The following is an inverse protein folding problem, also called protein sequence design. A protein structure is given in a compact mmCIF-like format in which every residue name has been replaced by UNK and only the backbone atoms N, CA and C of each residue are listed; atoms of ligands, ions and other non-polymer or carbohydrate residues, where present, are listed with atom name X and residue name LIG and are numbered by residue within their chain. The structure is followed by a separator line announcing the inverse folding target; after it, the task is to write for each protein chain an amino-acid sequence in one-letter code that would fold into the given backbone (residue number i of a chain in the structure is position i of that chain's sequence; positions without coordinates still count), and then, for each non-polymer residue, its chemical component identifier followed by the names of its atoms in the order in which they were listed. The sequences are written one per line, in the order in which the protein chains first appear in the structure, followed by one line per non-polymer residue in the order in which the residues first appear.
data_IF_514975887372
#
_entry.id   IF_514975887372
#
_cell.length_a   1.000
_cell.length_b   1.000
_cell.length_c   1.000
_cell.angle_alpha   90.00
_cell.angle_beta   90.00
_cell.angle_gamma   90.00
#
_symmetry.space_group_name_H-M   'P 1'
#
loop_
_entity.id
_entity.type
_entity.pdbx_description
1 polymer ?
#
# COMPACT_ATOMS: atom_id res chain seq x y z
N UNK A 1 26.57 -2.83 -13.29
CA UNK A 1 26.48 -2.53 -14.95
C UNK A 1 25.24 -2.03 -14.95
N UNK A 2 25.69 -0.03 -15.61
CA UNK A 2 24.62 0.67 -16.08
C UNK A 2 24.23 0.78 -17.09
N UNK A 3 22.99 0.73 -17.22
CA UNK A 3 22.40 1.27 -19.38
C UNK A 3 21.52 2.52 -18.54
N UNK A 4 22.24 3.59 -19.41
CA UNK A 4 21.58 4.60 -19.79
C UNK A 4 21.18 4.72 -21.32
N UNK A 5 19.45 4.74 -21.05
CA UNK A 5 18.57 5.03 -21.98
C UNK A 5 18.67 6.33 -22.24
N UNK A 6 18.53 7.34 -23.81
CA UNK A 6 18.14 8.46 -23.61
C UNK A 6 16.51 8.67 -24.64
N UNK A 7 15.76 9.32 -23.80
CA UNK A 7 14.63 9.73 -24.40
C UNK A 7 14.82 11.32 -24.91
N UNK A 8 13.92 10.66 -25.73
CA UNK A 8 13.20 11.90 -26.98
C UNK A 8 12.31 12.99 -26.93
N UNK A 9 12.82 14.08 -26.99
CA UNK A 9 11.44 15.29 -26.48
C UNK A 9 10.58 15.45 -27.46
N UNK A 10 9.37 15.42 -27.91
CA UNK A 10 8.70 15.77 -28.62
C UNK A 10 8.21 17.40 -27.86
N UNK A 11 8.34 18.68 -28.59
CA UNK A 11 7.70 19.75 -28.43
C UNK A 11 6.06 20.23 -29.36
N UNK A 12 4.80 20.31 -28.85
CA UNK A 12 3.91 20.98 -29.74
C UNK A 12 3.74 21.83 -28.81
N UNK A 13 3.78 23.09 -29.90
CA UNK A 13 3.23 24.41 -29.63
C UNK A 13 1.87 24.70 -30.52
N UNK A 14 0.75 24.86 -29.11
CA UNK A 14 -0.77 25.67 -29.68
C UNK A 14 -0.62 27.24 -28.92
N UNK A 15 -1.23 28.29 -29.79
CA UNK A 15 -1.38 29.56 -29.46
C UNK A 15 -2.74 29.28 -29.08
N UNK A 16 -2.42 30.41 -27.47
CA UNK A 16 -3.96 30.28 -26.65
C UNK A 16 -4.19 31.58 -26.79
N UNK A 17 -5.34 32.08 -27.12
CA UNK A 17 -6.11 33.40 -27.07
C UNK A 17 -6.41 34.24 -25.85
N UNK A 18 -5.86 35.10 -25.34
CA UNK A 18 -5.90 35.73 -23.83
C UNK A 18 -7.20 36.33 -23.72
N UNK A 19 -8.09 36.05 -22.86
CA UNK A 19 -9.32 36.84 -22.78
C UNK A 19 -9.06 37.71 -21.31
N UNK A 20 -8.77 39.15 -20.85
CA UNK A 20 -8.48 39.64 -20.27
C UNK A 20 -9.66 40.02 -18.50
N UNK A 21 -8.46 39.52 -17.77
CA UNK A 21 -9.39 39.60 -16.65
C UNK A 21 -9.67 40.87 -16.06
N UNK A 22 -10.37 40.66 -15.09
CA UNK A 22 -11.02 41.82 -14.22
C UNK A 22 -10.32 42.47 -13.70
N UNK A 23 -10.08 44.44 -13.07
CA UNK A 23 -9.74 45.23 -12.76
C UNK A 23 -9.47 44.89 -10.87
N UNK A 24 -8.36 44.94 -10.56
CA UNK A 24 -7.87 44.76 -8.95
C UNK A 24 -7.98 43.65 -8.30
N UNK A 25 -7.21 43.15 -8.99
CA UNK A 25 -7.09 41.35 -8.40
C UNK A 25 -5.19 41.45 -9.13
N UNK A 26 -4.63 40.94 -7.74
CA UNK A 26 -2.90 41.54 -7.63
C UNK A 26 -2.58 40.23 -8.83
N UNK A 27 -1.32 40.89 -9.26
CA UNK A 27 -1.06 39.71 -10.50
C UNK A 27 -0.71 38.66 -10.08
N UNK A 28 -1.42 37.33 -10.95
CA UNK A 28 -1.35 35.86 -10.45
C UNK A 28 0.33 35.77 -9.93
N UNK A 29 0.56 35.27 -9.12
CA UNK A 29 2.06 34.73 -8.81
C UNK A 29 2.75 33.87 -9.66
N UNK A 30 3.87 34.33 -10.19
CA UNK A 30 4.77 33.91 -11.75
C UNK A 30 5.06 32.33 -11.43
N UNK A 31 4.45 31.47 -10.23
CA UNK A 31 4.61 29.82 -9.72
C UNK A 31 3.52 29.13 -10.58
N UNK A 32 1.99 30.10 -10.58
CA UNK A 32 0.99 29.89 -11.02
C UNK A 32 0.82 29.99 -12.63
N UNK A 33 0.04 28.72 -13.16
CA UNK A 33 0.14 29.05 -14.67
C UNK A 33 -1.71 29.12 -15.12
N UNK A 34 -1.77 30.25 -15.69
CA UNK A 34 -2.96 31.07 -15.84
C UNK A 34 -4.00 29.52 -16.87
N UNK A 35 -3.06 29.13 -17.53
CA UNK A 35 -4.01 27.91 -17.81
C UNK A 35 -4.46 26.87 -17.22
N UNK A 36 -3.77 26.82 -15.75
CA UNK A 36 -4.51 25.89 -14.93
C UNK A 36 -5.61 26.37 -14.03
N UNK A 37 -6.68 27.70 -14.16
CA UNK A 37 -7.52 28.26 -13.39
C UNK A 37 -8.86 26.54 -14.07
N UNK A 38 -9.16 26.57 -13.28
CA UNK A 38 -10.66 25.89 -13.14
C UNK A 38 -11.71 26.57 -14.26
N UNK A 39 -12.18 25.70 -14.60
CA UNK A 39 -13.54 26.22 -15.93
C UNK A 39 -14.69 26.87 -14.62
N UNK A 40 -15.61 28.06 -15.60
CA UNK A 40 -16.55 28.07 -14.46
C UNK A 40 -17.05 27.50 -13.84
N UNK A 41 -18.33 26.26 -14.96
CA UNK A 41 -18.68 25.64 -14.20
C UNK A 41 -18.67 25.04 -12.51
N UNK A 42 -16.90 24.21 -13.19
CA UNK A 42 -15.95 23.55 -11.70
C UNK A 42 -15.85 24.74 -11.11
N UNK A 43 -15.37 25.78 -10.80
CA UNK A 43 -15.59 26.58 -9.87
C UNK A 43 -16.74 27.15 -9.21
N UNK A 44 -17.83 27.13 -9.71
CA UNK A 44 -18.95 27.72 -9.29
C UNK A 44 -19.64 26.35 -8.22
N UNK A 45 -18.98 24.98 -8.77
CA UNK A 45 -19.51 24.21 -7.89
C UNK A 45 -18.36 23.96 -6.64
N UNK A 46 -17.70 24.21 -6.80
CA UNK A 46 -16.41 24.08 -5.88
C UNK A 46 -16.84 24.62 -4.06
N UNK A 47 -16.73 23.45 -3.69
CA UNK A 47 -16.94 24.50 -1.84
C UNK A 47 -16.08 25.40 -1.28
N UNK A 48 -16.38 26.58 -0.68
CA UNK A 48 -15.55 27.08 0.27
C UNK A 48 -15.83 26.85 1.32
N UNK A 49 -14.68 26.69 2.26
CA UNK A 49 -13.99 25.87 3.42
C UNK A 49 -13.67 24.70 3.47
N UNK A 50 -14.47 23.83 4.10
CA UNK A 50 -13.94 22.46 4.19
C UNK A 50 -14.83 21.50 3.51
N UNK A 51 -15.06 20.04 2.83
CA UNK A 51 -15.88 19.24 3.11
C UNK A 51 -15.22 18.00 3.22
N UNK A 52 -16.10 16.97 3.39
CA UNK A 52 -15.34 15.33 3.26
C UNK A 52 -16.61 14.43 2.54
N UNK A 53 -15.39 13.81 1.80
CA UNK A 53 -16.19 12.46 0.74
C UNK A 53 -15.34 11.00 1.02
N UNK A 54 -16.31 10.34 0.69
CA UNK A 54 -15.95 8.89 0.99
C UNK A 54 -16.31 7.80 -0.05
N UNK A 55 -15.48 6.56 0.22
CA UNK A 55 -15.72 5.48 -1.14
C UNK A 55 -15.46 4.35 0.08
N UNK A 56 -16.90 3.80 0.38
CA UNK A 56 -16.48 2.04 0.71
C UNK A 56 -16.12 1.32 -0.76
N UNK A 57 -15.31 -0.08 -0.17
CA UNK A 57 -14.91 -1.12 -1.01
C UNK A 57 -14.71 -2.44 -0.39
N UNK A 58 -14.97 -3.46 -1.15
CA UNK A 58 -15.31 -4.89 -0.71
C UNK A 58 -14.10 -5.56 -1.77
N UNK A 59 -13.19 -6.82 -1.02
CA UNK A 59 -12.44 -7.39 -1.60
C UNK A 59 -12.85 -8.87 -1.27
N UNK A 60 -12.54 -9.83 -2.09
CA UNK A 60 -12.40 -11.60 -2.26
C UNK A 60 -10.73 -11.30 -2.77
N UNK A 61 -10.12 -12.11 -2.02
CA UNK A 61 -8.56 -12.94 -2.46
C UNK A 61 -9.07 -14.14 -1.95
N UNK A 62 -8.45 -15.70 -2.32
CA UNK A 62 -7.95 -16.83 -2.28
C UNK A 62 -7.11 -16.83 -0.68
N UNK A 63 -6.19 -15.77 -0.62
CA UNK A 63 -5.06 -15.65 -0.01
C UNK A 63 -5.65 -15.57 1.11
N UNK A 64 -6.50 -13.83 1.47
CA UNK A 64 -6.88 -13.32 2.72
C UNK A 64 -8.35 -13.37 2.97
N UNK A 65 -8.88 -14.24 2.31
CA UNK A 65 -10.57 -14.30 2.48
C UNK A 65 -11.69 -13.23 1.46
N UNK A 66 -12.24 -13.15 2.22
CA UNK A 66 -13.14 -11.61 1.63
C UNK A 66 -13.17 -10.56 2.85
N UNK A 67 -12.86 -9.47 2.64
CA UNK A 67 -12.45 -8.38 3.33
C UNK A 67 -13.19 -7.17 2.66
N UNK A 68 -12.84 -6.05 3.13
CA UNK A 68 -13.60 -4.14 3.22
C UNK A 68 -12.77 -3.32 4.32
N UNK A 69 -13.24 -2.38 2.98
CA UNK A 69 -12.39 -1.05 3.64
C UNK A 69 -13.49 0.03 3.69
N UNK A 70 -12.51 1.45 4.18
CA UNK A 70 -13.26 2.37 2.82
C UNK A 70 -11.83 3.65 3.29
N UNK A 71 -12.11 4.22 2.12
CA UNK A 71 -11.04 5.86 2.54
C UNK A 71 -12.05 6.93 2.55
N UNK A 72 -11.70 8.29 3.37
CA UNK A 72 -11.93 9.08 3.59
C UNK A 72 -11.21 10.28 3.20
N UNK A 73 -11.52 11.30 2.46
CA UNK A 73 -10.77 12.58 2.94
C UNK A 73 -11.68 14.04 3.28
N UNK A 74 -10.91 14.67 3.77
CA UNK A 74 -10.96 15.83 4.28
C UNK A 74 -10.40 16.97 3.74
N UNK A 75 -11.51 17.30 3.03
CA UNK A 75 -10.39 18.81 1.83
C UNK A 75 -10.93 20.06 2.41
N UNK A 76 -10.38 21.32 2.40
CA UNK A 76 -9.97 22.05 2.89
C UNK A 76 -9.49 23.15 1.36
N UNK A 77 -10.77 24.05 1.44
CA UNK A 77 -10.36 24.48 -0.07
C UNK A 77 -10.46 26.00 -0.17
N UNK A 78 -10.14 26.41 1.02
CA UNK A 78 -9.99 27.76 1.57
C UNK A 78 -11.52 28.95 1.24
N UNK A 79 -10.86 29.91 1.08
CA UNK A 79 -12.12 31.28 0.87
C UNK A 79 -11.76 31.21 -0.71
N UNK A 80 -13.67 31.63 -1.23
CA UNK A 80 -13.22 32.10 -2.94
C UNK A 80 -12.49 33.08 -3.20
N UNK A 81 -12.38 34.03 -1.82
CA UNK A 81 -11.66 35.53 -2.09
C UNK A 81 -9.78 35.33 -1.92
N UNK A 82 -9.78 33.83 -1.94
CA UNK A 82 -8.29 33.82 -2.31
C UNK A 82 -7.89 33.32 -3.73
N UNK A 83 -6.97 33.98 -3.98
CA UNK A 83 -6.23 33.94 -4.94
C UNK A 83 -5.97 32.78 -6.36
N UNK A 84 -5.99 31.83 -4.96
CA UNK A 84 -5.22 30.27 -5.59
C UNK A 84 -6.35 29.24 -5.64
N UNK A 85 -8.04 30.11 -5.19
CA UNK A 85 -8.70 28.93 -5.21
C UNK A 85 -9.59 28.66 -6.42
N UNK A 86 -9.62 29.62 -7.38
CA UNK A 86 -9.50 28.95 -8.93
C UNK A 86 -8.35 28.03 -9.56
N UNK A 87 -7.22 27.62 -8.80
CA UNK A 87 -6.50 27.03 -9.63
C UNK A 87 -5.71 26.11 -8.57
N UNK A 88 -6.01 25.98 -7.54
CA UNK A 88 -5.87 24.47 -6.61
C UNK A 88 -6.94 23.69 -6.74
N UNK A 89 -7.22 22.92 -7.09
CA UNK A 89 -7.96 21.56 -6.23
C UNK A 89 -8.74 22.02 -4.61
N UNK A 90 -7.93 21.99 -3.94
CA UNK A 90 -7.85 22.10 -2.52
C UNK A 90 -6.74 23.27 -1.89
N UNK A 91 -6.31 23.53 -0.92
CA UNK A 91 -5.47 23.92 0.00
C UNK A 91 -4.51 22.79 0.88
N UNK A 92 -5.26 22.21 1.03
CA UNK A 92 -4.94 20.52 1.87
C UNK A 92 -5.93 19.75 1.73
N UNK A 93 -5.54 18.32 1.96
CA UNK A 93 -6.69 17.35 1.65
C UNK A 93 -6.03 16.48 2.60
N UNK A 94 -6.42 15.88 3.88
CA UNK A 94 -6.24 14.97 4.61
C UNK A 94 -6.98 13.58 3.74
N UNK A 95 -6.16 12.18 4.02
CA UNK A 95 -6.57 11.57 3.03
C UNK A 95 -6.85 9.99 4.29
N UNK A 96 -7.65 9.31 4.80
CA UNK A 96 -7.21 7.96 5.42
C UNK A 96 -7.75 6.81 4.88
N UNK A 97 -7.17 5.73 4.80
CA UNK A 97 -7.62 4.22 3.79
C UNK A 97 -7.65 3.28 5.45
N UNK A 98 -8.65 2.23 5.27
CA UNK A 98 -8.18 1.40 6.03
C UNK A 98 -9.08 0.15 5.65
N UNK A 99 -8.48 -1.01 5.66
CA UNK A 99 -9.25 -2.79 5.30
C UNK A 99 -9.10 -3.41 6.27
N UNK A 100 -9.63 -3.85 6.19
CA UNK A 100 -9.54 -5.48 7.06
C UNK A 100 -10.29 -6.86 6.37
N UNK A 101 -9.58 -7.95 6.47
CA UNK A 101 -9.88 -9.22 5.78
C UNK A 101 -10.50 -10.81 6.62
N UNK A 102 -10.98 -11.45 6.41
CA UNK A 102 -11.22 -12.84 7.09
C UNK A 102 -9.97 -13.28 7.61
N UNK A 103 -9.40 -13.25 6.77
CA UNK A 103 -7.81 -13.93 6.96
C UNK A 103 -6.92 -13.17 8.04
N UNK A 104 -7.31 -12.18 8.48
CA UNK A 104 -6.63 -11.26 9.40
C UNK A 104 -6.15 -10.42 8.73
N UNK A 105 -5.43 -10.03 7.50
CA UNK A 105 -4.82 -9.15 7.12
C UNK A 105 -5.53 -7.95 6.96
N UNK A 106 -4.81 -7.44 7.19
CA UNK A 106 -5.41 -5.32 7.59
C UNK A 106 -4.18 -4.43 7.08
N UNK A 107 -4.78 -3.26 6.88
CA UNK A 107 -3.56 -1.88 6.29
C UNK A 107 -4.79 -0.51 6.80
N UNK A 108 -3.69 0.23 7.37
CA UNK A 108 -3.75 1.74 7.23
C UNK A 108 -3.38 2.91 6.71
N UNK A 109 -3.82 3.48 5.85
CA UNK A 109 -2.78 4.35 5.07
C UNK A 109 -3.47 5.88 5.46
N UNK A 110 -2.49 6.85 5.57
CA UNK A 110 -2.66 8.04 5.77
C UNK A 110 -1.82 9.12 4.25
N UNK A 111 -2.38 9.81 4.16
CA UNK A 111 -1.99 10.62 3.17
C UNK A 111 -2.43 12.21 3.38
N UNK A 112 -0.97 12.93 3.16
CA UNK A 112 -1.58 14.72 3.64
C UNK A 112 -1.18 15.58 1.88
N UNK A 113 -2.05 15.93 1.46
CA UNK A 113 -1.33 16.76 0.30
C UNK A 113 -1.62 18.22 0.23
N UNK A 114 -0.75 19.10 0.20
CA UNK A 114 -1.07 20.53 0.74
C UNK A 114 -0.33 21.61 -0.59
N UNK A 115 -0.70 21.65 -1.72
CA UNK A 115 -0.79 22.38 -3.08
C UNK A 115 -0.24 23.82 -2.31
N UNK A 116 0.76 24.42 -3.95
CA UNK A 116 0.63 26.14 -2.81
C UNK A 116 0.55 26.45 -1.22
N UNK A 117 1.89 25.93 -0.77
CA UNK A 117 1.49 25.59 0.65
C UNK A 117 2.40 26.68 0.51
N UNK A 118 1.55 27.90 2.36
CA UNK A 118 2.17 28.54 2.63
C UNK A 118 1.08 30.06 1.72
N UNK A 119 1.05 30.03 0.58
CA UNK A 119 0.88 30.71 -0.73
C UNK A 119 2.03 30.83 -1.78
N UNK A 120 2.78 29.47 -1.33
CA UNK A 120 4.28 29.51 -2.19
C UNK A 120 3.92 28.83 -3.40
N UNK A 121 5.23 29.09 -4.62
CA UNK A 121 5.32 27.43 -5.43
C UNK A 121 5.09 26.12 -5.44
N UNK A 122 5.64 26.36 -3.67
CA UNK A 122 5.57 24.66 -3.46
C UNK A 122 4.33 23.71 -2.96
N UNK A 123 4.37 22.71 -3.21
CA UNK A 123 3.69 21.33 -2.47
C UNK A 123 4.18 20.48 -1.83
N UNK A 124 3.61 19.87 -0.76
CA UNK A 124 3.92 18.85 -0.03
C UNK A 124 3.40 17.61 -0.06
N UNK A 125 3.43 16.55 -0.26
CA UNK A 125 2.60 15.27 -0.13
C UNK A 125 3.29 14.51 0.94
N UNK A 126 2.54 14.06 1.77
CA UNK A 126 3.45 12.67 2.45
C UNK A 126 2.23 12.03 2.52
N UNK A 127 2.60 10.34 2.05
CA UNK A 127 1.91 9.26 2.42
C UNK A 127 2.44 8.18 2.92
N UNK A 128 1.94 7.99 4.30
CA UNK A 128 2.31 6.77 5.31
C UNK A 128 1.19 5.33 4.98
N UNK A 129 1.74 4.10 5.31
CA UNK A 129 1.25 3.16 5.34
C UNK A 129 1.76 2.18 6.10
N UNK A 130 0.91 1.32 7.14
CA UNK A 130 1.11 0.62 7.95
C UNK A 130 0.52 -1.18 7.33
N UNK A 131 0.70 -1.97 6.81
CA UNK A 131 0.34 -3.05 6.70
C UNK A 131 0.80 -4.52 7.15
N UNK A 132 -0.27 -5.33 7.70
CA UNK A 132 0.10 -6.66 8.21
C UNK A 132 -0.47 -7.71 7.62
N UNK A 133 0.11 -8.76 7.34
CA UNK A 133 -0.35 -9.74 5.73
C UNK A 133 0.08 -10.94 6.58
N UNK A 134 -0.75 -11.76 7.04
CA UNK A 134 -0.29 -12.95 7.86
C UNK A 134 -0.02 -14.10 7.03
N UNK A 135 -0.51 -14.23 5.48
CA UNK A 135 -0.45 -15.17 4.71
C UNK A 135 -0.39 -15.56 3.81
N UNK A 136 1.14 -14.37 3.56
CA UNK A 136 2.23 -14.72 2.52
C UNK A 136 2.65 -15.94 2.43
N UNK A 137 2.70 -16.52 1.22
CA UNK A 137 3.65 -17.66 0.88
C UNK A 137 4.45 -18.00 0.48
N UNK A 138 5.18 -19.08 1.13
CA UNK A 138 6.67 -19.44 0.80
C UNK A 138 6.64 -20.62 0.12
N UNK A 139 7.05 -21.09 -0.63
CA UNK A 139 7.43 -22.30 -1.45
C UNK A 139 9.13 -22.61 -1.89
N UNK A 140 9.70 -22.18 -1.13
CA UNK A 140 11.04 -22.08 -1.66
C UNK A 140 11.48 -21.21 -2.43
N UNK A 141 13.42 -21.30 -2.76
CA UNK A 141 13.77 -20.09 -3.54
C UNK A 141 14.12 -20.71 -5.34
N UNK A 142 14.31 -22.42 -5.07
CA UNK A 142 15.20 -22.78 -6.46
C UNK A 142 14.57 -23.86 -6.88
N UNK A 143 14.45 -24.10 -8.33
CA UNK A 143 13.66 -24.90 -8.83
C UNK A 143 13.54 -26.45 -8.18
N UNK A 144 14.33 -26.92 -7.07
CA UNK A 144 14.36 -28.07 -6.63
C UNK A 144 13.13 -28.21 -5.64
N UNK A 145 12.37 -26.89 -5.45
CA UNK A 145 10.81 -26.95 -4.38
C UNK A 145 10.04 -26.78 -5.38
N UNK A 146 9.95 -26.36 -7.03
CA UNK A 146 9.07 -26.66 -7.98
C UNK A 146 8.81 -28.20 -8.21
N UNK A 147 9.43 -29.03 -7.76
CA UNK A 147 9.56 -30.38 -7.93
C UNK A 147 7.99 -31.27 -7.96
N UNK A 148 7.80 -32.15 -8.61
CA UNK A 148 6.31 -32.79 -8.79
C UNK A 148 5.65 -32.95 -7.27
N UNK A 149 4.56 -32.26 -6.89
CA UNK A 149 3.74 -32.08 -5.43
C UNK A 149 3.98 -33.61 -5.09
N UNK A 150 4.14 -33.68 -3.62
CA UNK A 150 4.14 -34.95 -2.89
C UNK A 150 3.59 -35.68 -3.16
N UNK A 151 1.80 -35.33 -3.58
CA UNK A 151 0.24 -36.13 -3.97
C UNK A 151 0.43 -35.25 -5.34
N UNK A 152 -0.81 -36.05 -5.76
CA UNK A 152 -1.70 -35.81 -7.27
C UNK A 152 -2.01 -34.49 -7.14
N UNK A 153 -2.78 -34.45 -5.76
CA UNK A 153 -3.79 -33.35 -5.40
C UNK A 153 -3.40 -32.35 -4.36
N UNK A 154 -3.50 -30.98 -4.79
CA UNK A 154 -3.11 -30.39 -3.67
C UNK A 154 -4.18 -30.50 -2.59
N UNK A 155 -5.42 -30.61 -2.35
CA UNK A 155 -6.21 -30.93 -1.19
C UNK A 155 -5.38 -32.30 -0.11
N UNK A 156 -4.81 -33.44 -0.80
CA UNK A 156 -4.34 -34.60 -0.12
C UNK A 156 -2.90 -33.67 0.24
N UNK A 157 -2.16 -33.03 -0.07
CA UNK A 157 -0.95 -31.91 0.08
C UNK A 157 -1.37 -31.55 1.12
N UNK A 158 -2.32 -30.46 1.29
CA UNK A 158 -3.07 -29.53 2.31
C UNK A 158 -3.76 -30.10 3.58
N UNK A 159 -3.89 -31.51 3.41
CA UNK A 159 -4.57 -32.65 4.77
C UNK A 159 -3.53 -33.39 5.17
N UNK A 160 -2.18 -33.18 4.72
CA UNK A 160 -0.70 -34.26 5.29
C UNK A 160 -0.58 -32.74 5.87
N UNK A 161 -0.35 -31.57 5.53
CA UNK A 161 0.48 -30.56 6.30
C UNK A 161 -0.62 -30.30 7.51
N UNK A 162 -2.22 -30.58 7.54
CA UNK A 162 -2.72 -30.17 8.86
C UNK A 162 -2.64 -31.51 9.64
N UNK A 163 -2.26 -32.39 9.34
CA UNK A 163 -2.02 -33.98 10.13
C UNK A 163 -0.99 -33.39 11.60
N UNK A 164 -1.59 -34.01 12.65
CA UNK A 164 -0.50 -34.30 13.62
C UNK A 164 0.12 -35.08 13.38
N UNK A 165 1.80 -34.77 13.84
CA UNK A 165 3.03 -35.53 13.98
C UNK A 165 3.57 -35.55 14.95
N UNK A 166 4.97 -36.20 15.28
CA UNK A 166 5.27 -36.27 16.07
C UNK A 166 6.43 -35.45 15.45
N UNK A 167 7.66 -34.31 16.84
CA UNK A 167 8.20 -32.82 16.59
C UNK A 167 9.44 -33.59 15.98
N UNK A 168 10.18 -33.04 15.21
CA UNK A 168 11.94 -32.83 14.98
C UNK A 168 12.29 -32.06 15.94
N UNK A 169 13.86 -32.03 15.42
CA UNK A 169 15.15 -31.43 16.04
C UNK A 169 14.24 -30.02 16.23
N UNK A 170 14.12 -29.09 17.45
CA UNK A 170 13.46 -28.02 17.75
C UNK A 170 12.59 -27.61 18.17
N UNK A 171 11.33 -28.46 17.36
CA UNK A 171 9.98 -28.32 17.37
C UNK A 171 9.40 -29.18 18.93
N UNK A 172 7.87 -28.85 19.23
CA UNK A 172 7.39 -29.69 20.37
C UNK A 172 7.35 -30.81 20.24
N UNK A 173 7.06 -32.15 21.25
CA UNK A 173 6.85 -33.55 21.46
C UNK A 173 5.66 -33.39 19.85
N UNK A 174 4.20 -32.93 19.38
CA UNK A 174 3.54 -33.36 18.58
C UNK A 174 3.10 -31.71 18.06
N UNK A 175 3.33 -31.86 16.94
CA UNK A 175 3.21 -30.36 16.05
C UNK A 175 2.17 -30.39 14.95
N UNK A 176 1.66 -29.58 14.31
CA UNK A 176 1.01 -29.91 12.76
C UNK A 176 1.57 -28.92 11.76
N UNK A 177 1.68 -29.19 10.30
CA UNK A 177 2.43 -28.15 9.77
C UNK A 177 1.69 -27.32 8.96
N UNK A 178 0.26 -27.20 9.26
CA UNK A 178 -0.72 -26.52 8.67
C UNK A 178 -0.24 -25.26 8.23
N UNK A 179 0.76 -24.74 9.00
CA UNK A 179 1.04 -23.39 8.48
C UNK A 179 2.50 -23.13 7.85
N UNK A 180 2.92 -23.97 7.38
CA UNK A 180 4.53 -24.46 6.94
C UNK A 180 4.73 -23.76 5.54
N UNK A 181 4.10 -23.60 4.82
CA UNK A 181 4.40 -22.58 3.81
C UNK A 181 3.58 -21.00 4.12
N UNK A 182 3.17 -20.75 5.01
CA UNK A 182 3.06 -19.23 5.27
C UNK A 182 3.91 -18.61 6.35
N UNK A 183 4.32 -17.21 5.88
CA UNK A 183 4.45 -16.24 6.96
C UNK A 183 4.46 -15.04 6.87
N UNK A 184 4.16 -14.18 8.08
CA UNK A 184 3.72 -12.95 8.45
C UNK A 184 4.57 -12.11 7.57
N UNK A 185 4.68 -11.10 6.75
CA UNK A 185 4.77 -9.61 6.56
C UNK A 185 3.88 -8.71 7.41
N UNK A 186 5.05 -7.51 7.83
CA UNK A 186 4.22 -6.56 8.33
C UNK A 186 5.29 -5.21 7.58
N UNK A 187 4.70 -4.37 7.38
CA UNK A 187 5.34 -2.91 6.61
C UNK A 187 4.89 -2.21 6.99
N UNK A 188 6.01 -0.88 7.49
CA UNK A 188 5.41 0.40 7.38
C UNK A 188 6.01 1.27 6.12
N UNK A 189 5.58 2.03 5.83
CA UNK A 189 6.02 3.21 4.90
C UNK A 189 5.59 4.18 4.60
N UNK A 190 6.85 5.55 5.18
CA UNK A 190 6.29 7.18 4.67
C UNK A 190 7.23 7.27 3.36
N UNK A 191 6.04 8.09 2.47
CA UNK A 191 6.88 8.79 1.40
C UNK A 191 6.62 10.35 1.22
N UNK A 192 7.29 11.01 2.35
CA UNK A 192 7.47 12.62 1.74
C UNK A 192 7.77 12.83 0.64
N UNK A 193 7.45 13.36 -0.10
CA UNK A 193 7.34 14.22 -1.50
C UNK A 193 7.60 15.85 -1.10
N UNK A 194 8.25 16.56 -2.02
CA UNK A 194 8.02 18.47 -2.04
C UNK A 194 8.24 18.60 -3.76
N UNK A 195 6.90 19.43 -4.25
CA UNK A 195 7.12 19.67 -5.43
C UNK A 195 7.54 21.08 -6.02
N UNK A 196 7.82 21.66 -6.74
CA UNK A 196 8.07 22.90 -6.49
C UNK A 196 7.57 23.49 -7.76
N UNK A 197 6.59 24.58 -8.34
CA UNK A 197 5.89 25.24 -9.76
C UNK A 197 6.50 26.11 -10.16
N UNK A 198 7.23 26.08 -11.17
CA UNK A 198 7.65 27.13 -12.40
C UNK A 198 6.37 27.43 -13.36
N UNK A 199 5.08 28.29 -13.01
CA UNK A 199 3.91 28.04 -13.25
C UNK A 199 3.52 26.45 -14.40
N UNK A 200 4.32 26.19 -15.61
CA UNK A 200 3.93 25.09 -16.15
C UNK A 200 4.74 23.82 -16.08
N UNK A 201 6.02 24.72 -15.74
CA UNK A 201 6.35 23.16 -14.97
C UNK A 201 6.79 23.17 -13.87
N UNK A 202 7.08 21.81 -13.10
CA UNK A 202 7.20 21.18 -11.65
C UNK A 202 8.35 20.17 -11.72
N UNK A 203 9.06 20.73 -10.74
CA UNK A 203 10.12 19.88 -10.33
C UNK A 203 9.74 19.15 -8.93
N UNK A 204 9.68 17.63 -8.75
CA UNK A 204 9.51 17.56 -7.85
C UNK A 204 10.43 16.03 -6.94
N UNK A 205 10.51 16.27 -5.87
CA UNK A 205 11.72 15.66 -5.33
C UNK A 205 11.04 14.71 -4.17
N UNK A 206 11.16 13.47 -3.35
CA UNK A 206 10.59 12.71 -2.49
C UNK A 206 12.05 11.87 -2.44
N UNK A 207 11.62 11.25 -1.02
CA UNK A 207 12.14 10.29 -0.43
C UNK A 207 10.89 8.68 -0.28
N UNK A 208 11.35 7.67 -0.35
CA UNK A 208 10.76 6.50 0.55
C UNK A 208 11.33 5.99 1.71
N UNK A 209 10.78 5.91 2.95
CA UNK A 209 11.22 5.25 4.16
C UNK A 209 10.78 4.14 4.50
N UNK A 210 11.12 2.87 4.02
CA UNK A 210 10.23 1.58 4.10
C UNK A 210 10.88 0.42 5.16
N UNK A 211 10.07 0.23 5.95
CA UNK A 211 10.29 -1.62 6.76
C UNK A 211 9.60 -2.40 6.41
N UNK A 212 10.51 -3.31 6.38
CA UNK A 212 10.15 -5.17 6.41
C UNK A 212 9.95 -5.56 7.34
N UNK A 213 9.37 -6.48 7.80
CA UNK A 213 9.51 -7.26 8.95
C UNK A 213 8.87 -8.83 8.89
N UNK A 214 9.43 -9.87 8.47
CA UNK A 214 8.81 -10.97 8.02
C UNK A 214 8.94 -12.12 9.34
N UNK A 215 8.04 -12.63 9.85
CA UNK A 215 8.23 -13.51 10.87
C UNK A 215 7.40 -14.97 10.44
N UNK A 216 7.69 -16.09 11.27
CA UNK A 216 7.28 -17.40 10.77
C UNK A 216 6.46 -17.76 12.16
N UNK A 217 5.83 -19.07 12.01
CA UNK A 217 4.68 -19.06 13.08
C UNK A 217 4.76 -20.31 13.92
N UNK A 218 6.18 -20.59 14.21
CA UNK A 218 6.56 -22.11 14.76
C UNK A 218 6.07 -21.83 16.33
N UNK A 219 5.66 -22.94 16.93
CA UNK A 219 5.15 -22.80 18.28
C UNK A 219 3.91 -22.41 18.36
N UNK A 220 3.00 -21.38 17.73
CA UNK A 220 1.96 -21.24 17.83
C UNK A 220 0.91 -22.19 17.73
N UNK A 221 -0.09 -22.31 18.26
CA UNK A 221 -1.19 -23.37 18.90
C UNK A 221 -2.22 -22.94 17.08
N UNK A 222 -2.38 -24.25 16.53
CA UNK A 222 -3.11 -24.52 15.42
C UNK A 222 -3.83 -25.57 15.62
N UNK A 223 -5.10 -25.68 15.26
CA UNK A 223 -5.38 -27.15 14.55
C UNK A 223 -5.15 -28.39 13.61
N UNK A 224 -4.86 -29.08 14.43
CA UNK A 224 -4.38 -30.04 13.47
C UNK A 224 -5.54 -31.33 13.40
N UNK A 225 -5.17 -32.43 12.77
CA UNK A 225 -6.12 -33.86 12.75
C UNK A 225 -5.32 -34.62 13.20
N UNK A 226 -5.61 -35.47 14.27
CA UNK A 226 -5.19 -35.65 14.87
C UNK A 226 -5.23 -37.69 14.06
N UNK A 227 -4.13 -38.30 13.50
CA UNK A 227 -4.44 -39.91 12.40
C UNK A 227 -4.79 -40.64 13.03
N UNK A 228 -4.52 -41.22 14.46
CA UNK A 228 -5.59 -42.05 14.74
C UNK A 228 -7.24 -41.85 15.15
N UNK A 229 -7.34 -41.12 15.24
CA UNK A 229 -8.82 -40.86 15.49
C UNK A 229 -9.76 -40.34 14.76
N UNK A 230 -9.04 -39.57 14.10
CA UNK A 230 -9.36 -37.69 12.97
C UNK A 230 -10.44 -36.77 13.43
N UNK A 231 -9.98 -36.95 14.56
CA UNK A 231 -10.40 -35.42 15.52
C UNK A 231 -9.69 -34.32 15.71
N UNK A 232 -10.14 -33.18 15.83
CA UNK A 232 -8.95 -31.95 16.05
C UNK A 232 -8.30 -31.84 17.25
N UNK A 233 -7.25 -31.60 17.24
CA UNK A 233 -6.28 -31.56 18.46
C UNK A 233 -5.12 -30.30 18.76
N UNK A 234 -5.45 -29.26 19.02
CA UNK A 234 -4.84 -28.46 19.41
C UNK A 234 -3.59 -28.31 19.42
N UNK A 235 -2.85 -28.37 18.77
CA UNK A 235 -1.07 -28.51 18.88
C UNK A 235 -0.27 -26.86 18.11
N UNK A 236 1.07 -27.18 18.33
CA UNK A 236 2.05 -25.74 18.28
C UNK A 236 2.12 -26.48 16.71
N UNK A 237 2.35 -25.00 16.07
CA UNK A 237 2.72 -25.23 14.46
C UNK A 237 4.17 -25.76 14.60
N UNK A 238 5.02 -26.28 13.63
CA UNK A 238 6.10 -27.10 13.49
C UNK A 238 6.56 -26.23 12.52
N UNK A 239 8.26 -26.18 12.54
CA UNK A 239 8.63 -25.26 11.90
C UNK A 239 8.27 -25.25 9.89
N UNK A 240 8.66 -23.90 9.61
CA UNK A 240 8.12 -23.32 8.34
C UNK A 240 9.13 -23.54 7.53
N UNK A 241 8.69 -24.12 5.81
CA UNK A 241 9.93 -23.87 5.18
C UNK A 241 10.94 -22.85 5.10
N UNK A 242 10.63 -21.36 5.05
CA UNK A 242 10.75 -20.66 5.37
C UNK A 242 12.16 -20.29 6.15
N UNK A 243 11.96 -21.13 7.62
CA UNK A 243 12.53 -20.87 8.53
C UNK A 243 14.14 -22.16 8.23
N UNK A 244 12.88 -23.11 8.11
CA UNK A 244 14.52 -24.27 7.69
C UNK A 244 15.44 -23.42 6.47
N UNK A 245 14.99 -22.79 5.43
CA UNK A 245 15.98 -21.84 4.57
C UNK A 245 16.65 -20.84 5.25
N UNK A 246 15.98 -20.28 6.30
CA UNK A 246 16.80 -19.57 6.84
C UNK A 246 17.87 -19.94 7.63
N UNK A 247 17.31 -21.07 8.74
CA UNK A 247 18.37 -22.10 9.23
C UNK A 247 19.56 -22.69 8.41
N UNK A 248 19.24 -23.07 7.17
CA UNK A 248 20.37 -23.55 5.90
C UNK A 248 20.86 -22.44 5.48
N UNK A 249 20.57 -20.90 5.84
CA UNK A 249 21.84 -19.91 5.19
C UNK A 249 21.17 -19.77 3.89
N UNK A 250 19.95 -20.24 3.52
CA UNK A 250 19.28 -20.14 1.95
C UNK A 250 18.67 -18.62 1.97
N UNK A 251 17.74 -18.30 3.05
CA UNK A 251 16.84 -16.91 3.14
C UNK A 251 17.74 -16.18 4.17
N UNK A 252 17.35 -14.74 4.15
CA UNK A 252 17.62 -13.74 5.06
C UNK A 252 17.03 -12.92 5.43
N UNK A 253 16.61 -12.08 6.44
CA UNK A 253 16.05 -11.25 6.89
C UNK A 253 14.55 -11.40 7.72
N UNK A 254 15.14 -12.87 8.05
CA UNK A 254 13.71 -13.71 9.44
C UNK A 254 14.40 -13.10 10.91
#
# INVERSE_FOLDING_TARGET
MLRILPFVVLASFVPSVVRAAPPDAAPLPAFVSQKRRMNDTDLAKKKEGFFVTGLPFFSSDPLNGVGGGATGYLHFNGKRTDRLFAYAPYRVRLGVTAQYTTGAAGAIGLKLDAPYLANTGWRLKVDGKYENTPNNLYFGLTETTLGRLAREKYSDYADDLNRVRPGRAGEAARVSDALRNKFLEREWMINPKIERSFGSLRVLAGYEIQHLAYRTFEGQQVDGTDPATGQSARVPAGKSLLREDAEAGRAFGL
#
